data_IF_803593458478
#
_entry.id   IF_803593458478
#
_cell.length_a   1.000
_cell.length_b   1.000
_cell.length_c   1.000
_cell.angle_alpha   90.00
_cell.angle_beta   90.00
_cell.angle_gamma   90.00
#
_symmetry.space_group_name_H-M   'P 1'
#
loop_
_entity.id
_entity.type
_entity.pdbx_description
1 polymer ?
#
# COMPACT_ATOMS: atom_id res chain seq x y z
N UNK A 1 -15.40 -25.59 5.68
CA UNK A 1 -15.98 -24.91 6.56
C UNK A 1 -15.62 -23.30 5.87
N UNK A 2 -16.86 -22.77 5.43
CA UNK A 2 -16.29 -22.16 4.11
C UNK A 2 -15.82 -20.36 5.35
N UNK A 3 -14.96 -19.94 4.23
CA UNK A 3 -13.98 -18.67 4.98
C UNK A 3 -15.16 -17.23 5.48
N UNK A 4 -14.86 -16.96 6.93
CA UNK A 4 -15.19 -15.75 6.84
C UNK A 4 -14.40 -14.64 6.48
N UNK A 5 -14.51 -13.70 5.35
CA UNK A 5 -14.06 -12.91 4.66
C UNK A 5 -13.95 -11.60 5.42
N UNK A 6 -15.29 -11.35 6.64
CA UNK A 6 -14.68 -10.52 6.80
C UNK A 6 -13.66 -10.36 8.06
N UNK A 7 -13.69 -11.29 9.19
CA UNK A 7 -13.07 -11.85 10.06
C UNK A 7 -11.41 -12.08 9.54
N UNK A 8 -11.21 -12.26 8.41
CA UNK A 8 -9.88 -13.24 8.05
C UNK A 8 -9.11 -11.44 7.55
N UNK A 9 -10.00 -10.40 6.81
CA UNK A 9 -9.58 -8.53 6.26
C UNK A 9 -9.02 -8.34 7.61
N UNK A 10 -9.87 -8.36 8.99
CA UNK A 10 -9.58 -7.49 10.09
C UNK A 10 -8.48 -8.04 10.93
N UNK A 11 -8.53 -9.28 10.68
CA UNK A 11 -6.56 -10.26 10.68
C UNK A 11 -5.42 -9.48 10.35
N UNK A 12 -5.76 -9.45 8.93
CA UNK A 12 -4.95 -9.70 7.60
C UNK A 12 -4.58 -8.08 8.12
N UNK A 13 -5.56 -7.08 7.99
CA UNK A 13 -5.12 -5.68 7.39
C UNK A 13 -3.92 -5.34 8.70
N UNK A 14 -3.74 -5.05 10.16
CA UNK A 14 -3.40 -5.17 10.85
C UNK A 14 -1.93 -5.79 11.22
N UNK A 15 -1.88 -6.78 11.05
CA UNK A 15 -1.11 -7.85 11.00
C UNK A 15 0.03 -8.32 9.67
N UNK A 16 -0.32 -8.19 8.41
CA UNK A 16 0.13 -8.89 7.02
C UNK A 16 0.30 -7.99 6.12
N UNK A 17 -0.19 -6.82 5.95
CA UNK A 17 -0.04 -6.17 4.90
C UNK A 17 0.78 -5.27 5.16
N UNK A 18 2.22 -5.05 5.92
CA UNK A 18 3.26 -4.12 5.91
C UNK A 18 3.26 -2.79 5.89
N UNK A 19 1.83 -2.22 6.10
CA UNK A 19 1.08 -1.02 6.08
C UNK A 19 1.62 -0.22 7.76
N UNK A 20 0.97 -1.08 8.54
CA UNK A 20 0.58 -1.11 9.97
C UNK A 20 1.31 -2.24 10.95
N UNK A 21 1.87 -2.99 10.23
CA UNK A 21 2.77 -3.54 10.71
C UNK A 21 3.99 -4.34 9.84
N UNK A 22 5.07 -5.25 10.02
CA UNK A 22 5.65 -6.07 8.97
C UNK A 22 5.17 -7.31 7.93
N UNK A 23 5.45 -6.95 6.85
CA UNK A 23 4.94 -7.67 5.79
C UNK A 23 4.83 -9.31 6.68
N UNK A 24 3.60 -9.69 6.51
CA UNK A 24 3.64 -11.51 6.36
C UNK A 24 3.36 -12.13 5.08
N UNK A 25 4.66 -12.79 4.50
CA UNK A 25 4.18 -12.92 3.15
C UNK A 25 3.59 -14.28 3.30
N UNK A 26 3.40 -15.34 4.22
CA UNK A 26 2.58 -16.51 4.41
C UNK A 26 1.06 -16.06 4.10
N UNK A 27 0.14 -14.78 4.27
CA UNK A 27 -1.02 -14.65 3.95
C UNK A 27 -1.08 -14.35 2.59
N UNK A 28 -0.46 -13.86 2.16
CA UNK A 28 -0.30 -13.76 0.58
C UNK A 28 -0.29 -14.49 -0.22
N UNK A 29 -1.41 -14.64 -1.24
CA UNK A 29 -0.91 -15.62 -2.09
C UNK A 29 -0.24 -15.88 -3.71
N UNK A 30 0.32 -17.02 -3.96
CA UNK A 30 1.72 -16.94 -4.80
C UNK A 30 1.09 -15.91 -5.92
N UNK A 31 0.08 -15.99 -6.61
CA UNK A 31 -0.27 -14.93 -7.51
C UNK A 31 -0.97 -13.82 -6.77
N UNK A 32 -0.23 -12.93 -6.02
CA UNK A 32 -0.98 -11.85 -5.47
C UNK A 32 -0.58 -10.85 -6.12
N UNK A 33 -1.59 -9.95 -6.29
CA UNK A 33 -1.40 -8.34 -6.82
C UNK A 33 -1.75 -7.45 -5.59
N UNK A 34 -1.47 -6.33 -5.84
CA UNK A 34 -1.40 -4.80 -5.00
C UNK A 34 -1.65 -4.04 -5.97
N UNK A 35 -2.63 -3.04 -6.12
CA UNK A 35 -3.03 -2.09 -6.65
C UNK A 35 -3.63 -0.79 -5.86
N UNK A 36 -3.48 0.36 -6.12
CA UNK A 36 -3.37 1.69 -5.64
C UNK A 36 -4.07 2.64 -6.72
N UNK A 37 -4.04 3.68 -6.37
CA UNK A 37 -4.34 4.61 -7.81
C UNK A 37 -3.28 5.02 -8.46
N UNK A 38 -2.52 5.11 -7.77
CA UNK A 38 -1.13 5.76 -8.14
C UNK A 38 0.27 4.75 -8.18
N UNK A 39 0.09 3.78 -7.31
CA UNK A 39 1.09 2.65 -7.10
C UNK A 39 0.87 0.86 -7.15
N UNK A 40 0.99 0.38 -8.11
CA UNK A 40 0.74 -0.93 -8.98
C UNK A 40 0.33 -0.75 -10.23
N UNK A 41 0.27 -1.89 -10.57
CA UNK A 41 -0.18 -3.60 -10.14
C UNK A 41 1.44 -4.09 -9.50
N UNK A 42 1.29 -4.49 -8.40
CA UNK A 42 2.53 -4.85 -7.80
C UNK A 42 2.42 -6.47 -7.54
N UNK A 43 3.05 -6.86 -8.27
CA UNK A 43 3.24 -8.55 -7.84
C UNK A 43 3.68 -9.20 -6.37
N UNK A 44 3.53 -10.32 -5.61
CA UNK A 44 3.90 -10.39 -4.71
C UNK A 44 4.87 -9.89 -4.20
N UNK A 45 6.06 -10.34 -4.76
CA UNK A 45 7.57 -9.95 -4.51
C UNK A 45 8.32 -8.48 -4.78
N UNK A 46 7.65 -7.89 -5.34
CA UNK A 46 7.68 -6.41 -5.49
C UNK A 46 6.93 -5.82 -4.64
N UNK A 47 5.29 -6.07 -4.17
CA UNK A 47 4.82 -5.46 -2.97
C UNK A 47 5.69 -6.35 -1.69
N UNK A 48 5.98 -7.00 -1.39
CA UNK A 48 6.81 -7.04 -0.29
C UNK A 48 8.10 -6.60 0.21
N UNK A 49 9.23 -6.01 -0.92
CA UNK A 49 10.06 -5.48 -1.44
C UNK A 49 9.68 -4.00 -1.09
N UNK A 50 8.72 -3.38 -1.63
CA UNK A 50 8.17 -2.14 -1.33
C UNK A 50 7.92 -1.95 0.31
N UNK A 51 7.04 -2.82 1.08
CA UNK A 51 6.40 -2.55 2.23
C UNK A 51 7.58 -2.74 2.99
N UNK A 52 9.01 -3.82 3.05
CA UNK A 52 9.78 -3.53 3.70
C UNK A 52 10.74 -2.63 3.52
N UNK A 53 10.64 -1.78 2.53
CA UNK A 53 11.32 -0.70 1.99
C UNK A 53 10.84 0.62 3.04
N UNK A 54 9.76 0.38 2.16
CA UNK A 54 8.82 1.54 3.21
C UNK A 54 8.47 1.50 4.71
N UNK A 55 8.43 0.20 5.85
CA UNK A 55 8.31 0.35 7.18
C UNK A 55 7.47 1.90 8.03
N UNK A 56 6.51 1.99 6.99
CA UNK A 56 5.60 3.40 7.76
C UNK A 56 5.71 2.72 9.11
N UNK A 57 5.29 1.85 9.48
CA UNK A 57 5.31 1.71 10.96
C UNK A 57 6.24 1.69 12.39
N UNK A 58 7.22 2.10 11.51
CA UNK A 58 8.58 2.82 11.98
C UNK A 58 8.60 3.82 11.80
N UNK A 59 8.46 4.83 11.44
CA UNK A 59 8.44 6.35 11.45
C UNK A 59 7.26 6.97 12.41
N UNK A 60 5.77 6.24 12.40
CA UNK A 60 4.52 6.24 12.48
C UNK A 60 4.85 4.96 13.66
N UNK A 61 4.85 4.83 15.03
CA UNK A 61 4.68 3.68 15.85
C UNK A 61 3.20 3.61 16.25
N UNK A 62 2.44 4.37 16.12
CA UNK A 62 0.94 4.45 16.56
C UNK A 62 0.45 4.51 15.31
N UNK A 63 0.49 4.34 14.07
CA UNK A 63 -0.12 3.80 13.00
C UNK A 63 -1.06 3.05 13.21
N UNK A 64 -2.79 3.60 13.10
CA UNK A 64 -3.61 2.97 12.92
C UNK A 64 -4.74 2.77 11.67
N UNK A 65 -5.14 1.97 11.16
CA UNK A 65 -6.24 1.92 10.18
C UNK A 65 -7.46 2.68 10.65
N UNK A 66 -8.49 2.48 11.90
CA UNK A 66 -9.55 3.05 12.34
C UNK A 66 -10.46 2.48 10.99
N UNK A 67 -10.41 1.24 10.45
CA UNK A 67 -11.06 0.63 9.64
C UNK A 67 -12.65 0.18 9.88
N UNK A 68 -13.53 0.26 9.27
CA UNK A 68 -14.72 0.29 9.49
C UNK A 68 -15.76 0.08 8.46
N UNK A 69 -17.22 -0.70 8.17
CA UNK A 69 -17.84 -0.82 7.59
C UNK A 69 -17.74 -2.02 6.52
N UNK A 70 -16.94 -2.89 7.12
CA UNK A 70 -16.24 -4.59 6.57
C UNK A 70 -17.80 -4.90 6.09
N UNK A 71 -17.19 -5.28 4.51
CA UNK A 71 -18.86 -5.81 4.06
C UNK A 71 -18.29 -6.92 2.75
N UNK A 72 -18.78 -8.19 3.17
CA UNK A 72 -18.41 -8.82 2.08
C UNK A 72 -19.22 -8.62 0.79
N UNK A 73 -18.61 -8.96 -0.53
CA UNK A 73 -18.68 -8.36 -2.01
C UNK A 73 -20.35 -9.55 -1.99
N UNK A 74 -21.40 -9.16 -2.41
CA UNK A 74 -22.66 -9.88 -3.11
C UNK A 74 -22.34 -10.36 -3.97
N UNK A 75 -21.45 -10.50 -5.08
CA UNK A 75 -21.47 -11.15 -6.21
C UNK A 75 -19.65 -11.67 -6.21
N UNK A 76 -18.93 -11.75 -5.02
CA UNK A 76 -17.73 -12.31 -5.21
C UNK A 76 -17.31 -12.15 -3.76
N UNK A 77 -18.27 -13.64 -3.20
CA UNK A 77 -17.91 -14.22 -2.12
C UNK A 77 -16.55 -14.41 -0.62
N UNK A 78 -15.23 -14.37 -2.03
CA UNK A 78 -13.96 -14.40 -1.18
C UNK A 78 -13.34 -13.01 -1.56
N UNK A 79 -14.52 -11.96 -1.33
CA UNK A 79 -14.10 -10.67 -1.29
C UNK A 79 -14.84 -9.86 -0.40
N UNK A 80 -13.94 -9.07 0.46
CA UNK A 80 -14.07 -7.97 1.72
C UNK A 80 -14.10 -6.53 1.35
N UNK A 81 -14.74 -5.86 1.15
CA UNK A 81 -14.70 -4.16 1.02
C UNK A 81 -14.32 -3.39 2.43
N UNK A 82 -14.17 -2.97 2.52
CA UNK A 82 -13.83 -1.87 3.54
C UNK A 82 -13.64 -0.56 3.36
N UNK A 83 -13.72 0.76 4.66
CA UNK A 83 -13.01 1.75 4.52
C UNK A 83 -11.87 1.83 5.88
N UNK A 84 -10.97 2.93 5.32
CA UNK A 84 -10.30 3.54 6.51
C UNK A 84 -10.14 4.65 6.75
N UNK A 85 -9.64 5.07 7.81
CA UNK A 85 -9.47 6.90 8.19
C UNK A 85 -8.46 7.01 9.32
N UNK A 86 -6.83 6.63 8.58
CA UNK A 86 -5.60 6.09 9.21
C UNK A 86 -5.10 7.50 10.01
N UNK A 87 -4.42 7.02 11.27
CA UNK A 87 -4.17 7.82 11.97
C UNK A 87 -3.12 7.59 12.27
N UNK A 88 -1.76 8.64 12.74
CA UNK A 88 -0.80 8.27 13.35
C UNK A 88 0.43 8.88 13.38
N UNK A 89 1.44 9.36 14.49
CA UNK A 89 2.15 10.49 14.52
C UNK A 89 3.36 10.16 14.59
N UNK A 90 4.09 11.20 13.75
CA UNK A 90 4.97 11.16 13.37
C UNK A 90 6.49 11.12 14.16
N UNK A 91 6.93 10.22 14.86
CA UNK A 91 7.82 10.12 16.22
C UNK A 91 8.54 9.67 16.27
N UNK A 92 9.36 8.73 15.12
CA UNK A 92 10.67 8.01 15.21
C UNK A 92 11.02 8.71 13.89
N UNK A 93 12.16 8.57 13.95
CA UNK A 93 13.23 8.82 12.10
C UNK A 93 12.66 7.29 11.00
N UNK A 94 12.43 8.24 10.07
CA UNK A 94 11.64 7.28 8.92
C UNK A 94 12.55 7.07 7.66
N UNK A 95 12.79 5.80 7.39
CA UNK A 95 13.53 5.94 5.83
C UNK A 95 12.71 5.32 4.56
N UNK A 96 12.00 5.57 4.41
CA UNK A 96 11.27 5.29 3.06
C UNK A 96 11.86 5.01 2.24
N UNK A 97 13.24 5.55 1.70
CA UNK A 97 13.93 5.07 0.34
C UNK A 97 15.24 3.76 0.64
N UNK A 98 15.10 3.45 1.77
CA UNK A 98 15.33 1.69 1.68
C UNK A 98 16.95 2.07 2.75
N UNK A 99 17.67 1.04 3.05
CA UNK A 99 18.93 1.28 4.08
C UNK A 99 20.01 1.07 3.48
N UNK A 100 20.01 1.13 2.10
CA UNK A 100 21.25 2.31 1.42
C UNK A 100 21.55 3.59 1.28
N UNK A 101 19.94 4.13 1.69
CA UNK A 101 20.09 5.77 1.35
C UNK A 101 20.07 6.42 2.59
N UNK A 102 20.22 5.99 3.86
CA UNK A 102 20.18 6.25 4.91
C UNK A 102 20.60 7.57 5.33
N UNK A 103 20.92 8.45 4.10
CA UNK A 103 21.61 10.14 4.25
C UNK A 103 20.08 10.76 4.04
N UNK A 104 19.36 10.07 3.53
CA UNK A 104 17.90 10.63 3.10
C UNK A 104 17.41 9.97 4.11
N UNK A 105 17.29 9.57 5.35
CA UNK A 105 16.02 9.63 6.45
C UNK A 105 15.27 10.44 6.94
N UNK A 106 14.29 10.84 6.84
CA UNK A 106 13.42 11.68 7.69
C UNK A 106 13.34 11.72 9.03
N UNK A 107 13.96 13.14 9.96
CA UNK A 107 13.50 13.17 10.89
C UNK A 107 12.00 13.65 11.51
N UNK A 108 11.79 13.26 12.59
CA UNK A 108 10.40 13.22 12.99
C UNK A 108 9.96 14.77 13.12
N UNK A 109 8.88 14.85 13.25
CA UNK A 109 8.44 16.37 13.14
C UNK A 109 6.95 16.58 14.68
N UNK A 110 6.72 15.16 15.00
CA UNK A 110 5.96 14.81 16.10
C UNK A 110 4.08 15.48 15.56
N UNK A 111 4.21 15.34 14.48
CA UNK A 111 2.82 15.16 13.73
C UNK A 111 1.94 14.29 13.52
N UNK A 112 0.27 14.55 13.83
CA UNK A 112 -0.54 13.37 13.79
C UNK A 112 -1.03 13.53 12.44
N UNK A 113 -0.77 12.74 11.58
CA UNK A 113 -1.28 12.73 10.15
C UNK A 113 -2.92 11.93 10.58
N UNK A 114 -3.82 12.61 10.06
CA UNK A 114 -4.86 12.02 9.70
C UNK A 114 -5.67 12.16 8.42
N UNK A 115 -5.36 10.90 8.08
CA UNK A 115 -5.96 10.69 6.47
C UNK A 115 -7.48 10.14 6.47
N UNK A 116 -7.58 10.59 5.11
CA UNK A 116 -9.08 10.96 4.51
C UNK A 116 -9.69 9.69 4.69
N UNK A 117 -10.95 9.88 4.78
CA UNK A 117 -11.63 8.46 4.28
C UNK A 117 -11.20 7.53 2.68
N UNK A 118 -10.61 6.60 2.73
CA UNK A 118 -10.14 5.59 2.04
C UNK A 118 -10.86 4.09 2.01
N UNK A 119 -11.28 3.99 0.53
CA UNK A 119 -11.81 2.91 0.47
C UNK A 119 -10.46 1.65 -0.06
N UNK A 120 -11.02 0.58 0.18
CA UNK A 120 -9.84 -1.04 0.16
C UNK A 120 -10.97 -1.84 -0.01
N UNK A 121 -10.53 -2.72 -0.73
CA UNK A 121 -10.72 -4.59 -0.73
C UNK A 121 -9.97 -5.17 -0.71
N UNK A 122 -9.97 -6.62 0.01
CA UNK A 122 -9.51 -7.97 -0.11
C UNK A 122 -10.39 -8.98 -0.76
N UNK A 123 -9.25 -9.52 -1.78
CA UNK A 123 -9.88 -10.75 -2.49
C UNK A 123 -9.18 -12.31 -1.72
N UNK A 124 -9.68 -13.43 -1.49
CA UNK A 124 -8.78 -14.60 -1.08
C UNK A 124 -8.69 -15.21 -1.57
N UNK A 125 -8.30 -16.46 -1.24
CA UNK A 125 -8.19 -17.71 -1.79
C UNK A 125 -8.88 -18.66 -1.74
N UNK A 126 -9.75 -19.54 -1.27
CA UNK A 126 -10.53 -20.61 -0.81
C UNK A 126 -9.80 -20.85 0.58
N UNK A 127 -8.35 -21.14 0.14
CA UNK A 127 -7.23 -21.11 1.71
C UNK A 127 -7.16 -20.21 2.23
N UNK A 128 -7.65 -19.08 2.28
CA UNK A 128 -7.62 -17.91 3.30
C UNK A 128 -6.91 -17.19 2.99
N UNK A 129 -5.70 -17.19 1.99
CA UNK A 129 -4.86 -16.47 1.57
C UNK A 129 -4.99 -14.74 0.69
N UNK A 130 -4.57 -13.95 1.06
CA UNK A 130 -4.92 -12.66 -0.08
C UNK A 130 -4.33 -12.82 -1.69
N UNK A 131 -5.64 -12.54 -2.68
CA UNK A 131 -4.76 -12.87 -4.03
C UNK A 131 -4.98 -11.51 -4.50
N UNK A 132 -5.81 -10.43 -4.27
CA UNK A 132 -5.90 -9.07 -4.82
C UNK A 132 -5.90 -8.31 -3.47
N UNK A 133 -5.41 -7.33 -3.23
CA UNK A 133 -5.54 -6.09 -2.66
C UNK A 133 -5.46 -5.03 -3.06
N UNK A 134 -6.89 -3.95 -3.03
CA UNK A 134 -7.16 -2.62 -3.56
C UNK A 134 -6.62 -1.65 -2.36
N UNK A 135 -5.84 -0.67 -2.38
CA UNK A 135 -6.06 0.30 -1.16
C UNK A 135 -5.92 2.27 -1.54
N UNK A 136 -6.02 2.74 -0.97
CA UNK A 136 -5.95 4.21 -0.76
C UNK A 136 -6.69 4.93 -1.79
N UNK A 137 -7.94 4.38 -2.04
CA UNK A 137 -8.89 5.07 -3.07
C UNK A 137 -9.51 6.12 -2.32
N UNK A 138 -9.28 7.46 -2.10
CA UNK A 138 -9.50 8.48 -1.16
C UNK A 138 -11.42 9.07 -1.68
N UNK A 139 -12.03 8.75 -0.61
CA UNK A 139 -13.52 9.46 -0.93
C UNK A 139 -13.77 10.51 -1.15
N UNK A 140 -13.53 11.15 0.04
CA UNK A 140 -13.14 13.03 0.33
C UNK A 140 -12.08 13.41 0.18
N UNK A 141 -11.48 14.42 -0.67
CA UNK A 141 -10.17 14.73 -0.60
C UNK A 141 -10.00 16.26 0.40
N UNK A 142 -11.66 16.82 1.39
CA UNK A 142 -11.95 17.38 2.14
C UNK A 142 -11.47 16.86 3.42
N UNK A 143 -11.70 15.44 3.44
CA UNK A 143 -11.14 15.32 4.85
C UNK A 143 -9.39 15.15 5.34
N UNK A 144 -9.59 15.10 7.06
CA UNK A 144 -8.24 15.00 7.10
C UNK A 144 -7.12 16.23 7.21
N UNK A 145 -5.85 16.23 7.39
CA UNK A 145 -4.79 16.93 7.12
C UNK A 145 -3.81 16.96 5.78
N UNK A 146 -4.21 15.82 5.05
CA UNK A 146 -3.12 15.04 4.58
C UNK A 146 -3.31 15.96 2.52
N UNK A 147 -3.86 17.08 2.82
CA UNK A 147 -4.64 17.70 1.32
C UNK A 147 -5.13 16.91 0.50
N UNK A 148 -5.71 15.92 0.73
CA UNK A 148 -6.41 14.85 -0.38
C UNK A 148 -5.58 14.06 -0.51
N UNK A 149 -4.50 13.61 0.00
CA UNK A 149 -3.86 12.60 -0.01
C UNK A 149 -3.98 11.17 1.05
N UNK A 150 -4.03 10.20 0.00
CA UNK A 150 -3.86 9.14 0.91
C UNK A 150 -2.84 8.06 1.49
N UNK A 151 -2.90 7.02 2.08
CA UNK A 151 -2.18 6.21 2.12
C UNK A 151 -0.31 6.60 2.96
N UNK A 152 0.55 5.78 1.83
CA UNK A 152 1.53 6.70 1.91
C UNK A 152 2.05 8.02 1.64
N UNK A 153 1.39 8.49 0.64
CA UNK A 153 1.44 9.83 0.07
C UNK A 153 0.95 10.97 1.03
N UNK A 154 0.04 10.38 1.87
CA UNK A 154 -0.23 11.40 3.03
C UNK A 154 0.36 11.57 4.44
N UNK A 155 1.10 10.50 4.49
CA UNK A 155 2.72 10.39 5.27
C UNK A 155 3.35 10.98 4.89
N UNK A 156 3.96 11.00 4.00
CA UNK A 156 5.20 12.10 3.27
C UNK A 156 4.74 13.88 3.67
N UNK A 157 3.27 14.31 2.75
CA UNK A 157 2.72 15.20 3.28
C UNK A 157 2.75 15.71 4.81
N UNK A 158 2.32 14.92 5.54
CA UNK A 158 2.77 14.89 7.03
C UNK A 158 4.12 15.23 7.70
N UNK A 159 5.07 14.47 7.05
CA UNK A 159 6.45 14.58 7.23
C UNK A 159 7.04 15.98 6.84
N UNK A 160 6.47 16.97 5.83
CA UNK A 160 6.43 18.07 5.69
C UNK A 160 6.98 18.36 4.27
N UNK A 161 6.75 17.05 3.13
CA UNK A 161 7.63 16.60 2.00
C UNK A 161 6.18 16.89 1.06
N UNK A 162 5.36 17.12 0.96
CA UNK A 162 4.33 17.42 -0.20
C UNK A 162 4.93 17.46 -1.52
N UNK A 163 5.99 18.41 -1.84
CA UNK A 163 6.60 18.15 -3.12
C UNK A 163 7.02 16.32 -3.34
N UNK A 164 7.39 15.56 -2.31
CA UNK A 164 7.67 14.15 -2.84
C UNK A 164 6.40 13.65 -3.12
N UNK A 165 4.93 13.72 -2.37
CA UNK A 165 3.80 13.18 -2.57
C UNK A 165 3.52 13.75 -4.32
N UNK A 166 3.65 14.93 -4.65
CA UNK A 166 3.47 15.38 -5.35
C UNK A 166 4.32 14.62 -6.83
N UNK A 167 5.51 14.32 -6.77
CA UNK A 167 6.59 14.06 -7.42
C UNK A 167 5.62 12.37 -7.83
N UNK A 168 5.81 11.73 -6.95
CA UNK A 168 5.49 10.26 -6.86
C UNK A 168 4.00 10.46 -7.79
N UNK A 169 2.60 11.24 -8.26
CA UNK A 169 1.91 11.11 -8.66
C UNK A 169 2.37 11.00 -10.42
N UNK A 170 3.65 11.87 -10.75
CA UNK A 170 4.26 11.97 -11.65
C UNK A 170 4.57 10.86 -12.56
N UNK A 171 3.70 10.39 -13.84
CA UNK A 171 4.35 8.96 -14.61
C UNK A 171 5.58 8.60 -14.62
N UNK A 172 6.23 9.80 -15.22
CA UNK A 172 7.41 9.56 -15.64
C UNK A 172 8.48 9.05 -14.81
N UNK A 173 8.32 10.09 -13.51
CA UNK A 173 9.08 9.78 -12.63
C UNK A 173 9.25 8.46 -11.89
N UNK A 174 7.81 7.74 -11.75
CA UNK A 174 7.62 6.54 -11.24
C UNK A 174 8.20 5.71 -12.44
N UNK A 175 8.32 5.87 -13.84
CA UNK A 175 9.24 4.96 -14.71
C UNK A 175 10.52 4.91 -14.55
N UNK A 176 10.69 5.85 -14.38
CA UNK A 176 12.18 5.83 -13.76
C UNK A 176 12.56 5.31 -12.84
N UNK A 177 12.02 5.69 -11.45
CA UNK A 177 12.04 4.92 -10.53
C UNK A 177 12.10 3.44 -10.35
N UNK A 178 10.91 2.72 -11.22
CA UNK A 178 10.78 1.28 -11.46
C UNK A 178 11.88 1.03 -12.42
N UNK A 179 12.79 1.42 -13.60
CA UNK A 179 13.83 1.63 -14.10
C UNK A 179 14.86 1.36 -13.05
N UNK A 180 15.06 1.96 -11.84
CA UNK A 180 16.43 1.95 -11.34
C UNK A 180 16.28 0.33 -9.84
N UNK A 181 14.88 0.78 -9.70
CA UNK A 181 14.74 -0.99 -9.00
C UNK A 181 14.89 -2.29 -9.78
N UNK A 182 14.80 -2.37 -10.94
CA UNK A 182 15.04 -3.58 -12.08
C UNK A 182 16.37 -3.78 -12.64
N UNK A 183 16.94 -2.68 -12.60
CA UNK A 183 18.20 -2.15 -13.40
C UNK A 183 19.39 -2.36 -11.98
N UNK A 184 19.38 -1.12 -11.42
CA UNK A 184 20.52 -0.76 -10.23
C UNK A 184 20.18 -1.50 -9.26
N UNK A 185 19.00 -1.12 -8.33
CA UNK A 185 19.10 -1.64 -7.16
C UNK A 185 17.39 -1.84 -6.58
N UNK A 186 17.22 -3.33 -6.84
CA UNK A 186 16.39 -4.07 -6.25
C UNK A 186 15.46 -3.73 -5.25
N UNK A 187 15.85 -3.28 -3.86
CA UNK A 187 16.15 -2.63 -2.96
C UNK A 187 15.66 -1.25 -2.57
N UNK A 188 15.44 -0.53 -3.84
CA UNK A 188 14.40 0.43 -3.88
C UNK A 188 13.17 0.12 -4.22
N UNK A 189 12.24 0.77 -3.36
CA UNK A 189 10.41 0.05 -3.38
C UNK A 189 10.14 0.63 -4.76
N UNK A 190 9.57 0.10 -5.71
CA UNK A 190 8.46 -0.08 -6.66
C UNK A 190 7.91 0.40 -6.62
N UNK A 191 6.73 1.43 -7.84
CA UNK A 191 5.82 1.79 -7.78
C UNK A 191 4.71 0.69 -8.90
N UNK A 192 5.47 0.12 -9.55
CA UNK A 192 5.18 -0.84 -10.50
C UNK A 192 5.79 -2.51 -10.40
N UNK A 193 5.48 -3.31 -11.02
CA UNK A 193 5.83 -5.16 -11.34
C UNK A 193 5.83 -4.21 -12.98
N UNK A 194 6.84 -5.32 -13.71
CA UNK A 194 6.98 -5.45 -15.04
C UNK A 194 5.87 -6.10 -15.50
N UNK A 195 4.92 -5.80 -16.79
CA UNK A 195 3.86 -6.91 -16.80
C UNK A 195 3.60 -8.00 -16.82
N UNK A 196 4.84 -8.70 -17.52
CA UNK A 196 5.60 -10.12 -17.48
C UNK A 196 5.48 -11.10 -16.33
N UNK A 197 5.94 -9.88 -15.13
CA UNK A 197 5.83 -10.71 -13.48
C UNK A 197 4.50 -10.80 -13.22
N UNK A 198 3.68 -10.15 -13.89
CA UNK A 198 2.30 -10.23 -13.31
C UNK A 198 1.36 -11.68 -13.51
N UNK A 199 0.91 -11.92 -12.36
CA UNK A 199 -0.01 -13.16 -12.94
C UNK A 199 -1.05 -13.43 -14.13
N UNK A 200 -1.05 -14.26 -14.33
CA UNK A 200 -2.30 -14.23 -15.94
C UNK A 200 -3.50 -13.93 -15.82
N UNK A 201 -3.96 -14.23 -14.43
CA UNK A 201 -5.51 -13.40 -14.34
C UNK A 201 -5.62 -11.91 -14.43
N UNK A 202 -4.87 -11.75 -13.22
CA UNK A 202 -4.32 -9.91 -13.31
C UNK A 202 -4.29 -9.69 -14.78
N UNK A 203 -3.09 -9.76 -15.79
CA UNK A 203 -2.98 -9.75 -17.08
C UNK A 203 -4.17 -9.55 -17.98
N UNK A 204 -5.25 -11.02 -17.81
CA UNK A 204 -6.30 -11.04 -17.90
C UNK A 204 -7.36 -9.36 -18.12
N UNK A 205 -7.23 -8.84 -16.95
CA UNK A 205 -8.40 -8.01 -16.42
C UNK A 205 -8.02 -7.01 -16.37
N UNK A 206 -6.93 -6.24 -16.70
CA UNK A 206 -6.17 -4.98 -16.54
C UNK A 206 -4.94 -5.50 -18.36
N UNK A 207 -5.36 -5.31 -19.08
CA UNK A 207 -4.45 -5.20 -20.65
C UNK A 207 -3.62 -3.73 -19.80
N UNK A 208 -2.03 -4.34 -20.37
CA UNK A 208 -1.06 -2.90 -20.58
C UNK A 208 -1.28 -1.83 -20.89
N UNK A 209 -1.28 -0.47 -20.84
CA UNK A 209 -1.85 0.72 -21.42
C UNK A 209 -1.25 0.34 -23.05
N UNK A 210 -2.10 0.33 -23.85
CA UNK A 210 -1.44 0.62 -25.59
C UNK A 210 -0.37 1.56 -25.16
N UNK A 211 0.61 0.99 -25.96
CA UNK A 211 1.88 1.77 -26.27
C UNK A 211 1.92 2.92 -27.07
#
# INVERSE_FOLDING_TARGET
>A
MELDVVAATQDVLTTATGYYSPVDASKLDDDFVFRAPTIGPLNKQDYINTMTTLETYVGYPDITPNAFGFTQDPDEPLKCIFWTRATGTFTQPWNPYGKKLEALRIQPNGKTAKLPTECYSMTFTPEGKVRYLTAGYVVSKVEGNTAGFGAVLALFVNADLPQVAQIALDANVRAVGGWIANNVDSSVAKTVSNPEDLPAWYRAVEPPPAQ
#
